data_IF_873303111214
#
_entry.id   IF_873303111214
#
_cell.length_a   1.000
_cell.length_b   1.000
_cell.length_c   1.000
_cell.angle_alpha   90.00
_cell.angle_beta   90.00
_cell.angle_gamma   90.00
#
_symmetry.space_group_name_H-M   'P 1'
#
loop_
_entity.id
_entity.type
_entity.pdbx_description
1 polymer ?
#
# COMPACT_ATOMS: atom_id res chain seq x y z
N UNK A 1 4.04 -7.99 2.66
CA UNK A 1 2.40 -8.74 2.24
C UNK A 1 2.32 -9.12 0.80
N UNK A 2 2.18 -10.34 0.65
CA UNK A 2 1.73 -11.01 -0.81
C UNK A 2 0.24 -10.47 -0.68
N UNK A 3 0.49 -9.05 -1.49
CA UNK A 3 -1.67 -8.37 -1.74
C UNK A 3 -2.06 -9.66 -2.77
N UNK A 4 -3.32 -9.74 -1.96
CA UNK A 4 -3.80 -10.63 -2.34
C UNK A 4 -4.14 -10.41 -3.69
N UNK A 5 -4.72 -11.13 -4.91
CA UNK A 5 -4.91 -10.50 -6.27
C UNK A 5 -6.37 -9.92 -5.92
N UNK A 6 -5.96 -8.08 -5.69
CA UNK A 6 -6.40 -7.05 -5.30
C UNK A 6 -7.71 -6.66 -6.25
N UNK A 7 -7.54 -7.26 -7.83
CA UNK A 7 -8.84 -7.11 -8.86
C UNK A 7 -9.22 -5.75 -8.78
N UNK A 8 -8.72 -4.65 -8.95
CA UNK A 8 -9.06 -3.13 -9.36
C UNK A 8 -10.06 -3.54 -10.52
N UNK A 9 -11.26 -2.43 -10.73
CA UNK A 9 -12.54 -3.39 -11.26
C UNK A 9 -13.24 -1.87 -12.21
N UNK A 10 -13.50 -0.84 -11.23
CA UNK A 10 -13.62 0.38 -11.42
C UNK A 10 -12.43 1.41 -11.64
N UNK A 11 -12.43 2.36 -12.33
CA UNK A 11 -11.33 3.73 -12.47
C UNK A 11 -12.17 4.85 -12.96
N UNK A 12 -11.75 6.13 -12.06
CA UNK A 12 -12.34 7.09 -12.67
C UNK A 12 -11.28 8.36 -12.12
N UNK A 13 -10.97 9.77 -12.70
CA UNK A 13 -10.06 10.82 -12.49
C UNK A 13 -10.92 11.61 -11.14
N UNK A 14 -10.37 11.96 -10.71
CA UNK A 14 -11.03 13.44 -9.31
C UNK A 14 -10.64 14.44 -10.27
N UNK A 15 -11.02 15.80 -9.60
CA UNK A 15 -10.78 17.01 -10.27
C UNK A 15 -9.01 17.72 -9.82
N UNK A 16 -8.44 16.70 -9.29
CA UNK A 16 -7.01 16.88 -9.02
C UNK A 16 -5.89 16.48 -9.60
N UNK A 17 -6.45 15.33 -10.80
CA UNK A 17 -5.94 14.88 -11.71
C UNK A 17 -5.14 13.65 -11.39
N UNK A 18 -5.80 12.72 -10.06
CA UNK A 18 -5.95 11.42 -9.42
C UNK A 18 -6.24 10.37 -9.89
N UNK A 19 -6.06 8.97 -9.76
CA UNK A 19 -6.73 8.13 -10.16
C UNK A 19 -7.40 7.50 -8.87
N UNK A 20 -8.82 7.22 -8.68
CA UNK A 20 -9.60 6.48 -8.37
C UNK A 20 -9.87 5.55 -8.57
N UNK A 21 -9.56 4.28 -7.58
CA UNK A 21 -10.31 3.08 -7.91
C UNK A 21 -10.47 2.29 -6.94
N UNK A 22 -11.33 1.31 -7.14
CA UNK A 22 -11.62 0.24 -6.39
C UNK A 22 -10.56 -1.36 -5.89
N UNK A 23 -10.40 -1.90 -5.46
CA UNK A 23 -9.87 -3.16 -5.47
C UNK A 23 -10.69 -4.13 -4.88
N UNK A 24 -11.56 -4.71 -5.82
CA UNK A 24 -12.59 -5.72 -4.99
C UNK A 24 -12.11 -6.80 -4.24
N UNK A 25 -10.84 -7.65 -4.21
CA UNK A 25 -10.81 -8.93 -3.55
C UNK A 25 -9.89 -7.96 -2.00
N UNK A 26 -9.16 -6.80 -2.57
CA UNK A 26 -8.50 -6.12 -1.20
C UNK A 26 -9.48 -5.82 -0.41
N UNK A 27 -10.40 -5.22 -0.76
CA UNK A 27 -11.47 -4.92 -0.02
C UNK A 27 -11.01 -3.52 0.18
N UNK A 28 -10.80 -2.18 -0.71
CA UNK A 28 -10.07 -1.32 -0.29
C UNK A 28 -10.22 -0.12 -1.56
N UNK A 29 -10.52 0.95 -1.61
CA UNK A 29 -11.00 2.14 -2.08
C UNK A 29 -9.29 3.18 -2.21
N UNK A 30 -8.75 3.00 -3.35
CA UNK A 30 -7.05 3.63 -3.47
C UNK A 30 -6.95 4.62 -4.31
N UNK A 31 -6.39 5.41 -4.03
CA UNK A 31 -6.31 6.80 -4.95
C UNK A 31 -4.49 6.64 -5.22
N UNK A 32 -4.34 6.86 -6.54
CA UNK A 32 -2.56 7.26 -6.49
C UNK A 32 -3.09 8.46 -7.82
N UNK A 33 -1.61 9.15 -7.26
CA UNK A 33 -1.01 10.22 -7.95
C UNK A 33 -0.28 9.63 -9.02
N UNK A 34 -0.28 10.19 -10.18
CA UNK A 34 0.63 9.82 -10.57
C UNK A 34 2.15 10.49 -11.07
N UNK A 35 1.84 11.83 -10.59
CA UNK A 35 2.87 13.23 -10.52
C UNK A 35 3.75 12.66 -9.48
N UNK A 36 2.57 12.93 -8.35
CA UNK A 36 4.03 12.39 -6.72
C UNK A 36 4.55 10.95 -6.74
N UNK A 37 4.10 9.79 -7.78
CA UNK A 37 4.32 8.43 -7.42
C UNK A 37 3.43 7.84 -6.15
N UNK A 38 2.53 8.30 -5.95
CA UNK A 38 1.72 8.24 -4.59
C UNK A 38 0.78 7.10 -4.36
N UNK A 39 0.45 6.02 -3.63
CA UNK A 39 -0.46 5.44 -4.06
C UNK A 39 -1.33 5.36 -2.20
N UNK A 40 -2.28 5.82 -2.10
CA UNK A 40 -3.20 5.76 -0.91
C UNK A 40 -4.10 4.53 -0.56
N UNK A 41 -4.25 3.33 0.04
CA UNK A 41 -5.67 2.60 -0.46
C UNK A 41 -6.66 2.76 1.48
N UNK A 42 -7.52 2.83 0.84
CA UNK A 42 -8.24 3.32 2.14
C UNK A 42 -8.86 1.84 2.54
N UNK A 43 -8.85 0.86 3.68
CA UNK A 43 -9.54 -0.56 3.78
C UNK A 43 -10.80 -0.40 4.29
N UNK A 44 -11.70 -0.66 3.49
CA UNK A 44 -13.27 -1.02 3.85
C UNK A 44 -13.82 -1.93 5.24
N UNK A 45 -13.69 -1.09 6.43
CA UNK A 45 -13.85 -2.04 8.08
C UNK A 45 -14.33 -3.37 7.63
N UNK A 46 -15.85 -2.93 7.19
CA UNK A 46 -16.76 -3.75 6.87
C UNK A 46 -16.18 -5.62 6.06
N UNK A 47 -16.71 -6.50 7.01
CA UNK A 47 -16.00 -8.11 6.15
C UNK A 47 -17.34 -8.86 6.44
N UNK A 48 -17.58 -9.69 5.48
CA UNK A 48 -18.25 -10.77 5.40
C UNK A 48 -17.49 -11.70 5.26
N UNK A 49 -17.59 -13.10 6.37
CA UNK A 49 -16.61 -14.23 6.80
C UNK A 49 -17.11 -15.27 5.08
N UNK A 50 -18.09 -15.59 4.67
CA UNK A 50 -19.08 -16.26 3.51
C UNK A 50 -18.31 -15.98 2.65
N UNK A 51 -18.06 -14.50 2.03
CA UNK A 51 -16.75 -14.09 1.28
C UNK A 51 -15.54 -14.04 1.35
N UNK A 52 -14.63 -14.79 0.19
CA UNK A 52 -13.32 -14.63 0.73
C UNK A 52 -12.80 -15.83 1.02
N UNK A 53 -11.35 -15.62 1.44
CA UNK A 53 -10.56 -17.16 1.75
C UNK A 53 -10.55 -17.34 2.76
N UNK A 54 -11.12 -17.03 3.57
CA UNK A 54 -11.65 -17.71 5.43
C UNK A 54 -11.61 -19.16 5.33
N UNK A 55 -11.62 -19.82 4.61
CA UNK A 55 -11.77 -21.71 5.08
C UNK A 55 -10.27 -21.87 4.74
N UNK A 56 -9.56 -21.43 3.94
CA UNK A 56 -8.36 -21.80 3.77
C UNK A 56 -7.16 -22.58 4.62
N UNK A 57 -7.29 -22.52 5.99
CA UNK A 57 -6.37 -22.75 6.65
C UNK A 57 -5.42 -22.47 6.90
N UNK A 58 -5.30 -21.26 6.66
CA UNK A 58 -3.91 -20.21 6.67
C UNK A 58 -4.48 -19.80 7.87
N UNK A 59 -3.58 -19.73 8.80
CA UNK A 59 -3.85 -18.61 10.23
C UNK A 59 -4.09 -17.53 9.73
N UNK A 60 -5.66 -17.50 9.76
CA UNK A 60 -6.37 -16.43 9.33
C UNK A 60 -6.33 -15.51 10.50
N UNK A 61 -5.66 -14.54 10.24
CA UNK A 61 -5.87 -13.14 11.12
C UNK A 61 -7.38 -13.24 11.51
N UNK A 62 -7.28 -12.92 12.33
CA UNK A 62 -9.08 -12.49 12.70
C UNK A 62 -9.96 -11.59 12.06
N UNK A 63 -9.27 -11.25 10.54
CA UNK A 63 -9.95 -10.30 9.61
C UNK A 63 -9.84 -10.83 8.48
N UNK A 64 -10.68 -12.02 8.32
CA UNK A 64 -10.83 -12.43 6.73
C UNK A 64 -12.09 -12.29 6.54
N UNK A 65 -12.72 -12.22 5.07
CA UNK A 65 -13.71 -11.54 4.68
C UNK A 65 -13.45 -10.25 3.72
N UNK A 66 -14.65 -9.96 2.73
CA UNK A 66 -14.52 -8.52 2.35
C UNK A 66 -16.10 -8.35 2.25
N UNK A 67 -16.19 -7.07 2.16
CA UNK A 67 -17.19 -6.39 2.18
C UNK A 67 -17.83 -6.27 -0.12
N UNK A 68 -16.65 -6.49 -0.34
CA UNK A 68 -16.42 -6.58 -2.20
C UNK A 68 -17.12 -5.10 -2.38
N UNK A 69 -16.09 -4.30 -2.69
CA UNK A 69 -16.32 -2.98 -2.94
C UNK A 69 -16.86 -3.08 -4.55
N UNK A 70 -18.09 -2.54 -4.83
CA UNK A 70 -17.96 -3.00 -6.47
C UNK A 70 -18.32 -1.67 -6.99
N UNK A 71 -19.18 -0.62 -6.89
CA UNK A 71 -18.72 0.59 -7.51
C UNK A 71 -18.63 1.61 -6.65
N UNK A 72 -18.29 2.99 -7.06
CA UNK A 72 -18.31 4.38 -6.40
C UNK A 72 -17.93 5.27 -7.61
N UNK A 73 -17.79 6.60 -6.70
CA UNK A 73 -18.25 7.90 -7.20
C UNK A 73 -17.90 8.84 -6.74
N UNK A 74 -17.45 9.95 -7.48
CA UNK A 74 -16.65 11.06 -6.75
C UNK A 74 -17.80 11.98 -6.82
N UNK A 75 -17.95 12.32 -5.51
CA UNK A 75 -18.64 13.97 -4.93
C UNK A 75 -17.64 15.04 -4.02
N UNK A 76 -17.14 16.05 -5.09
CA UNK A 76 -16.21 16.95 -4.07
C UNK A 76 -14.99 16.33 -3.83
N UNK A 77 -14.56 16.52 -2.41
CA UNK A 77 -13.71 15.35 -1.36
C UNK A 77 -14.42 14.17 -0.99
N UNK A 78 -15.41 13.85 -1.51
CA UNK A 78 -16.11 12.18 -1.23
C UNK A 78 -16.29 11.00 -2.02
N UNK A 79 -15.70 9.64 -1.53
CA UNK A 79 -15.67 9.09 -2.83
C UNK A 79 -16.65 8.00 -2.00
N UNK A 80 -17.99 7.90 -3.06
CA UNK A 80 -19.42 7.10 -2.23
C UNK A 80 -19.06 5.91 -2.80
N UNK A 81 -18.90 4.51 -1.73
CA UNK A 81 -18.71 3.68 -2.81
C UNK A 81 -20.08 2.09 -2.14
N UNK A 82 -20.72 1.33 -3.02
CA UNK A 82 -21.07 0.78 -2.59
C UNK A 82 -20.49 -1.07 -2.02
N UNK A 83 -21.20 -1.44 -0.93
CA UNK A 83 -20.20 -2.98 -0.13
C UNK A 83 -21.35 -3.75 -0.68
N UNK A 84 -20.85 -4.71 -1.83
CA UNK A 84 -22.10 -5.10 -2.44
C UNK A 84 -22.77 -6.31 -1.42
N UNK A 85 -21.43 -6.86 -1.01
CA UNK A 85 -22.28 -8.40 -0.27
C UNK A 85 -22.46 -8.18 1.02
N UNK A 86 -21.96 -7.03 2.28
CA UNK A 86 -22.99 -6.19 2.68
C UNK A 86 -24.20 -5.56 2.90
N UNK A 87 -24.20 -5.34 1.38
CA UNK A 87 -25.75 -4.71 1.93
C UNK A 87 -25.40 -2.99 2.49
N UNK A 88 -24.07 -2.42 2.26
CA UNK A 88 -24.00 -1.43 2.95
C UNK A 88 -23.60 0.12 1.62
N UNK A 89 -23.30 1.36 1.82
CA UNK A 89 -22.83 2.11 1.23
C UNK A 89 -21.89 2.86 1.48
N UNK A 90 -20.64 2.67 2.13
CA UNK A 90 -19.74 3.11 2.36
C UNK A 90 -19.22 4.56 1.66
N UNK A 91 -18.19 5.69 2.71
CA UNK A 91 -17.63 6.67 2.28
C UNK A 91 -16.54 6.93 2.23
N UNK A 92 -15.55 7.15 1.74
CA UNK A 92 -14.15 8.18 2.02
C UNK A 92 -14.19 9.58 1.91
N UNK A 93 -13.63 10.13 2.94
CA UNK A 93 -13.57 11.01 3.20
C UNK A 93 -12.15 11.96 2.81
N UNK A 94 -11.31 12.55 1.91
CA UNK A 94 -10.86 12.56 1.43
C UNK A 94 -9.77 13.98 1.36
N UNK A 95 -11.35 14.81 2.71
CA UNK A 95 -10.55 16.05 2.87
C UNK A 95 -9.67 16.04 4.17
N UNK A 96 -9.96 15.05 4.98
CA UNK A 96 -9.06 14.25 6.22
C UNK A 96 -7.83 14.39 6.04
N UNK A 97 -6.94 15.07 6.32
CA UNK A 97 -5.43 15.29 6.16
C UNK A 97 -5.07 13.33 6.35
N UNK A 98 -4.03 12.87 5.80
CA UNK A 98 -3.54 12.01 6.31
C UNK A 98 -2.17 11.89 7.25
N UNK A 99 -2.44 10.87 7.50
CA UNK A 99 -2.00 10.84 9.22
C UNK A 99 -0.41 10.62 9.44
N UNK A 100 0.17 10.23 8.34
CA UNK A 100 1.80 10.34 7.67
C UNK A 100 2.02 11.07 6.33
N UNK A 101 3.23 10.72 6.23
CA UNK A 101 3.91 11.11 4.98
C UNK A 101 5.39 10.29 4.76
N UNK A 102 5.41 9.55 3.26
CA UNK A 102 6.64 8.85 2.99
C UNK A 102 7.31 9.40 2.16
N UNK A 103 8.55 9.37 2.28
CA UNK A 103 10.09 10.23 1.52
C UNK A 103 10.58 8.80 1.04
N UNK A 104 10.98 9.01 -0.30
CA UNK A 104 12.19 8.10 -1.07
C UNK A 104 13.62 9.44 -0.68
N UNK A 105 14.58 8.22 -0.46
CA UNK A 105 15.78 8.98 -0.62
C UNK A 105 16.11 9.68 -2.56
N UNK A 106 15.53 8.33 -3.54
CA UNK A 106 15.96 8.44 -4.80
C UNK A 106 14.13 7.58 -5.19
N UNK A 107 14.31 8.47 -6.28
CA UNK A 107 12.72 7.96 -7.08
C UNK A 107 13.37 7.09 -8.14
N UNK A 108 14.48 6.63 -8.31
CA UNK A 108 15.22 5.68 -9.45
C UNK A 108 16.04 5.27 -8.56
N UNK A 109 16.41 3.69 -9.44
CA UNK A 109 17.21 2.88 -8.63
C UNK A 109 17.53 1.85 -9.92
N UNK A 110 19.01 1.73 -9.98
CA UNK A 110 20.16 1.21 -11.16
C UNK A 110 19.83 -0.22 -10.59
N UNK A 111 20.11 -1.19 -11.47
CA UNK A 111 20.37 -2.07 -10.89
C UNK A 111 21.28 -2.99 -12.52
N UNK A 112 22.10 -4.05 -12.01
CA UNK A 112 22.19 -5.55 -13.15
C UNK A 112 21.77 -6.84 -12.31
N UNK A 113 21.32 -7.19 -13.27
CA UNK A 113 21.18 -8.91 -13.39
C UNK A 113 22.43 -9.29 -12.02
N UNK A 114 21.24 -9.97 -10.79
CA UNK A 114 22.37 -10.34 -9.89
C UNK A 114 22.83 -9.45 -8.95
N UNK A 115 22.39 -7.87 -8.94
CA UNK A 115 22.75 -6.73 -7.98
C UNK A 115 21.89 -6.87 -6.80
N UNK A 116 22.36 -6.41 -5.73
CA UNK A 116 21.19 -5.55 -4.55
C UNK A 116 22.32 -4.78 -4.13
N UNK A 117 20.97 -3.85 -3.72
CA UNK A 117 21.40 -2.43 -3.57
C UNK A 117 20.52 -2.40 -1.65
N UNK A 118 21.11 -1.34 -0.87
CA UNK A 118 20.23 -1.01 0.19
C UNK A 118 19.71 0.38 -0.15
N UNK A 119 19.05 0.49 -0.07
CA UNK A 119 17.98 1.69 -0.45
C UNK A 119 17.45 2.04 1.17
N UNK A 120 17.00 3.53 1.81
CA UNK A 120 16.63 4.11 2.50
C UNK A 120 14.56 4.91 2.16
N UNK A 121 13.75 4.76 2.55
CA UNK A 121 12.83 5.42 2.76
C UNK A 121 12.58 6.01 4.00
N UNK A 122 11.88 7.15 4.33
CA UNK A 122 11.53 7.85 5.40
C UNK A 122 9.81 8.02 5.85
N UNK A 123 9.89 7.62 7.08
CA UNK A 123 7.99 7.68 7.29
C UNK A 123 8.22 8.89 8.25
N UNK A 124 7.51 10.16 7.89
CA UNK A 124 7.47 11.06 9.42
C UNK A 124 5.95 11.52 9.41
N UNK A 125 5.58 11.35 10.41
CA UNK A 125 3.84 11.11 11.14
C UNK A 125 3.89 12.76 11.34
N UNK A 126 2.37 13.20 10.90
CA UNK A 126 1.65 14.39 10.89
C UNK A 126 0.83 15.22 11.81
N UNK A 127 0.21 13.75 12.83
CA UNK A 127 -0.43 13.60 13.70
C UNK A 127 0.24 13.35 15.01
N UNK A 128 0.23 14.34 16.34
CA UNK A 128 0.26 13.97 17.81
C UNK A 128 -0.66 12.84 18.38
N UNK A 129 -0.34 12.03 18.04
CA UNK A 129 -1.19 10.84 19.07
C UNK A 129 0.29 9.62 19.40
N UNK A 130 -0.58 9.01 20.68
CA UNK A 130 0.45 8.01 21.37
C UNK A 130 1.18 6.84 20.29
N UNK A 131 1.73 6.01 21.33
CA UNK A 131 2.65 4.46 20.52
C UNK A 131 1.92 4.30 19.23
N UNK A 132 2.51 4.36 18.04
CA UNK A 132 1.44 3.80 16.63
C UNK A 132 2.78 2.54 15.96
N UNK A 133 1.67 1.28 16.15
CA UNK A 133 2.28 0.50 14.89
C UNK A 133 1.68 0.66 13.89
N UNK A 134 3.26 0.02 13.07
CA UNK A 134 3.27 0.46 11.69
C UNK A 134 3.40 -0.63 11.21
N UNK A 135 2.42 -0.99 9.88
CA UNK A 135 3.40 -2.20 9.23
C UNK A 135 3.94 -1.96 8.15
N UNK A 136 4.91 -2.00 7.81
CA UNK A 136 5.36 -1.81 6.81
C UNK A 136 5.32 -2.79 5.52
N UNK A 137 5.38 -1.91 4.06
CA UNK A 137 4.67 -2.89 2.97
C UNK A 137 6.18 -2.55 2.36
N UNK A 138 6.81 -3.51 1.56
CA UNK A 138 7.22 -3.74 0.34
C UNK A 138 6.82 -4.51 -0.49
N UNK A 139 6.46 -4.43 -1.94
CA UNK A 139 5.78 -5.32 -2.93
C UNK A 139 6.86 -4.64 -4.18
N UNK A 140 7.00 -5.96 -4.82
CA UNK A 140 6.95 -5.92 -6.61
C UNK A 140 6.09 -6.79 -7.14
N UNK A 141 6.12 -6.91 -8.01
CA UNK A 141 5.40 -7.18 -9.09
C UNK A 141 6.12 -8.60 -10.01
N UNK A 142 7.14 -8.78 -10.09
CA UNK A 142 8.41 -9.48 -10.83
C UNK A 142 8.87 -10.72 -9.70
N UNK A 143 9.08 -11.55 -9.85
CA UNK A 143 9.30 -13.11 -9.14
C UNK A 143 11.24 -12.74 -8.87
N UNK A 144 12.09 -12.21 -9.87
CA UNK A 144 13.04 -11.46 -10.07
C UNK A 144 13.93 -10.29 -9.70
N UNK A 145 12.75 -9.45 -8.69
CA UNK A 145 12.61 -8.37 -8.25
C UNK A 145 12.19 -8.66 -6.84
N UNK A 146 12.87 -7.91 -5.88
CA UNK A 146 12.92 -8.61 -4.19
C UNK A 146 13.11 -7.26 -3.74
N UNK A 147 12.36 -6.97 -2.72
CA UNK A 147 12.10 -5.72 -1.54
C UNK A 147 12.19 -5.97 -0.26
N UNK A 148 13.21 -6.36 0.40
CA UNK A 148 13.30 -6.45 1.76
C UNK A 148 13.72 -5.60 2.39
N UNK A 149 12.64 -5.46 3.79
CA UNK A 149 12.73 -4.66 4.77
C UNK A 149 14.15 -5.24 5.77
N UNK A 150 15.53 -4.38 6.40
CA UNK A 150 16.45 -5.01 6.66
C UNK A 150 16.34 -5.07 8.20
N UNK A 151 15.52 -4.31 8.84
CA UNK A 151 14.99 -4.39 10.02
C UNK A 151 15.12 -5.44 10.77
N UNK A 152 15.75 -6.03 12.18
CA UNK A 152 15.34 -7.10 12.60
C UNK A 152 14.18 -7.95 13.24
N UNK A 153 13.41 -7.11 12.57
CA UNK A 153 11.88 -8.00 13.54
C UNK A 153 11.39 -8.74 12.43
N UNK A 154 11.11 -10.05 12.70
CA UNK A 154 10.60 -10.71 11.92
C UNK A 154 9.39 -10.48 11.57
N UNK A 155 8.42 -9.12 11.47
CA UNK A 155 7.27 -8.86 11.81
C UNK A 155 7.48 -7.06 11.32
N UNK A 156 7.13 -7.16 10.39
CA UNK A 156 7.48 -5.72 8.85
C UNK A 156 6.86 -4.33 10.44
N UNK A 157 7.15 -4.35 11.17
CA UNK A 157 6.60 -3.38 12.28
C UNK A 157 7.07 -2.66 12.81
N UNK A 158 6.82 -1.25 13.00
CA UNK A 158 7.60 0.32 12.98
C UNK A 158 6.74 0.65 14.26
N UNK A 159 7.30 0.80 15.74
CA UNK A 159 6.77 1.24 16.57
C UNK A 159 7.51 2.92 16.69
N UNK A 160 6.57 3.62 16.63
CA UNK A 160 7.06 4.98 16.97
C UNK A 160 6.56 5.65 18.13
N UNK A 161 7.42 5.55 18.87
CA UNK A 161 7.39 6.43 20.37
C UNK A 161 7.15 7.98 20.58
N UNK A 162 7.34 8.69 19.57
CA UNK A 162 7.48 10.36 19.73
C UNK A 162 6.54 10.83 18.18
N UNK A 163 5.65 11.37 18.00
CA UNK A 163 5.11 11.69 17.15
C UNK A 163 5.81 12.54 15.87
N UNK A 164 6.53 13.32 16.68
CA UNK A 164 7.71 14.32 16.17
C UNK A 164 8.45 13.46 15.36
N UNK A 165 8.93 12.22 15.24
CA UNK A 165 9.99 11.60 14.89
C UNK A 165 9.91 11.04 13.66
N UNK A 166 10.78 10.82 12.34
CA UNK A 166 10.91 10.81 11.46
C UNK A 166 11.64 9.53 11.37
N UNK A 167 10.87 7.78 11.07
CA UNK A 167 11.70 7.03 10.67
C UNK A 167 12.35 6.34 9.57
N UNK A 168 13.62 6.01 9.85
CA UNK A 168 14.01 5.53 8.74
C UNK A 168 13.79 3.96 8.18
N UNK A 169 13.88 3.71 7.37
CA UNK A 169 13.43 2.40 7.10
C UNK A 169 14.42 1.96 5.81
N UNK A 170 15.72 0.97 6.05
CA UNK A 170 16.60 0.31 5.71
C UNK A 170 15.84 -0.69 4.87
N UNK A 171 15.89 -0.75 3.33
CA UNK A 171 15.30 -1.60 2.64
C UNK A 171 16.33 -2.33 1.49
N UNK A 172 16.53 -3.76 1.65
CA UNK A 172 17.54 -4.38 0.32
C UNK A 172 16.75 -4.52 -0.82
N UNK A 173 16.84 -3.97 -1.87
CA UNK A 173 16.04 -4.26 -3.18
C UNK A 173 17.39 -4.85 -4.20
N UNK A 174 16.92 -6.34 -4.51
CA UNK A 174 17.43 -7.10 -5.07
C UNK A 174 16.73 -7.87 -6.48
N UNK A 175 17.69 -7.41 -7.76
CA UNK A 175 17.88 -8.26 -8.84
C UNK A 175 18.35 -9.83 -9.25
N UNK A 176 17.18 -10.80 -9.21
CA UNK A 176 17.99 -12.17 -9.39
C UNK A 176 19.08 -11.83 -10.68
N UNK A 177 19.73 -13.18 -10.71
CA UNK A 177 20.67 -13.33 -12.01
C UNK A 177 20.04 -13.33 -13.50
N UNK A 178 18.79 -13.56 -13.36
CA UNK A 178 17.68 -14.08 -14.53
C UNK A 178 17.22 -12.67 -14.49
N UNK A 179 17.09 -11.53 -13.92
CA UNK A 179 16.47 -10.85 -14.25
C UNK A 179 16.62 -9.83 -15.82
N UNK A 180 15.14 -9.60 -16.17
CA UNK A 180 15.16 -9.43 -17.52
C UNK A 180 15.48 -7.37 -17.33
N UNK A 181 16.60 -6.82 -18.29
CA UNK A 181 16.19 -6.13 -18.46
C UNK A 181 15.16 -4.69 -19.21
N UNK A 182 14.94 -3.74 -18.36
CA UNK A 182 13.79 -3.47 -18.19
C UNK A 182 13.45 -1.76 -16.93
N UNK A 183 12.35 -1.40 -17.48
CA UNK A 183 12.18 -0.56 -16.23
C UNK A 183 11.12 -1.32 -15.29
N UNK A 184 11.30 -0.83 -13.93
CA UNK A 184 10.04 -2.04 -13.31
C UNK A 184 9.87 -0.53 -11.38
N UNK A 185 8.82 -1.42 -11.16
CA UNK A 185 8.15 -0.63 -9.80
C UNK A 185 8.08 -1.61 -8.40
N UNK A 186 8.57 -0.49 -8.12
CA UNK A 186 8.54 -1.20 -6.54
C UNK A 186 7.24 -0.78 -5.75
N UNK A 187 6.60 -0.85 -4.65
CA UNK A 187 5.74 -0.42 -3.92
C UNK A 187 6.75 -0.17 -2.45
N UNK A 188 6.72 0.74 -2.02
CA UNK A 188 7.47 0.98 -0.93
C UNK A 188 6.58 2.13 0.42
N UNK A 189 5.90 1.57 1.43
CA UNK A 189 5.21 2.17 2.57
C UNK A 189 4.81 1.47 3.83
N UNK A 190 3.77 1.86 4.09
CA UNK A 190 3.33 1.24 5.69
C UNK A 190 1.48 1.42 5.64
N UNK A 191 1.45 0.59 6.48
CA UNK A 191 -0.15 0.80 6.77
C UNK A 191 -0.13 1.09 8.35
N UNK A 192 -1.06 1.97 8.49
CA UNK A 192 -1.77 2.48 10.14
C UNK A 192 -3.20 2.37 9.76
N UNK A 193 -3.92 1.49 10.75
CA UNK A 193 -4.79 1.10 10.71
C UNK A 193 -5.48 1.00 9.42
N UNK A 194 -6.41 1.60 8.96
CA UNK A 194 -7.26 1.26 7.35
C UNK A 194 -7.11 1.90 6.14
N UNK A 195 -5.50 2.59 6.51
CA UNK A 195 -5.02 3.55 5.96
C UNK A 195 -3.52 2.88 5.48
N UNK A 196 -3.34 2.71 4.19
CA UNK A 196 -2.09 2.76 3.67
C UNK A 196 -1.61 3.26 2.85
N UNK A 197 -0.28 4.18 3.12
CA UNK A 197 0.28 5.14 2.23
C UNK A 197 1.43 4.48 1.98
N UNK A 198 1.76 4.24 0.18
CA UNK A 198 3.12 3.85 -0.48
C UNK A 198 3.60 4.76 -1.46
N UNK A 199 4.57 4.60 -1.67
CA UNK A 199 5.39 5.12 -3.00
C UNK A 199 5.98 4.14 -3.79
N UNK A 200 5.42 4.41 -5.25
CA UNK A 200 6.85 3.69 -6.47
C UNK A 200 8.12 4.53 -6.55
N UNK A 201 9.19 3.43 -6.00
CA UNK A 201 10.20 3.48 -6.38
C UNK A 201 10.25 2.57 -8.13
N UNK A 202 11.29 3.39 -8.89
CA UNK A 202 11.67 2.76 -9.96
C UNK A 202 12.61 2.14 -10.12
N UNK A 203 12.81 0.94 -10.36
CA UNK A 203 13.90 0.33 -10.55
C UNK A 203 14.10 -0.06 -12.11
N UNK A 204 15.70 0.26 -12.38
CA UNK A 204 16.29 0.11 -13.84
C UNK A 204 17.11 -1.06 -13.87
N UNK A 205 16.47 -1.88 -14.92
CA UNK A 205 17.81 -3.14 -14.89
C UNK A 205 17.99 -2.87 -15.99
N UNK A 206 19.53 -2.68 -15.97
CA UNK A 206 20.52 -3.11 -17.48
C UNK A 206 21.25 -4.19 -17.69
#
# INVERSE_FOLDING_TARGET
>A
IKSPISRPYWIENNDQGQLVFNEQTANNISIMDPKLQTLVGYHVPSKNPNWGDCDNGVDVLDNCGIAQVFDFTISGDKIWFTEWVENKIGVVDTSVPLPLEIQLEANTLNLKPGESQEFEYTISMKSQNDILELFLVASTTHDFLTANVLDNSADLVAIVDDPSDTIMIPTLISASDDALPGTYKILLGTQYGDITISKYLTVIIE
#
